data_IF_967601923149
#
_entry.id   IF_967601923149
#
_cell.length_a   1.000
_cell.length_b   1.000
_cell.length_c   1.000
_cell.angle_alpha   90.00
_cell.angle_beta   90.00
_cell.angle_gamma   90.00
#
_symmetry.space_group_name_H-M   'P 1'
#
loop_
_entity.id
_entity.type
_entity.pdbx_description
1 polymer ?
#
# COMPACT_ATOMS: atom_id res chain seq x y z
N UNK A 1 3.64 -11.65 29.71
CA UNK A 1 2.66 -12.56 28.87
C UNK A 1 1.21 -11.51 28.45
N UNK A 2 1.25 -11.96 26.47
CA UNK A 2 1.03 -11.67 25.69
C UNK A 2 -0.28 -11.21 25.46
N UNK A 3 -0.89 -10.23 25.36
CA UNK A 3 -2.19 -9.61 24.91
C UNK A 3 -1.67 -9.23 23.42
N UNK A 4 -3.26 -9.55 22.87
CA UNK A 4 -3.85 -9.25 22.00
C UNK A 4 -3.46 -8.99 20.25
N UNK A 5 -3.37 -10.06 19.57
CA UNK A 5 -4.25 -9.58 18.09
C UNK A 5 -3.36 -8.56 17.33
N UNK A 6 -2.20 -9.25 16.74
CA UNK A 6 -2.15 -8.43 15.32
C UNK A 6 -3.35 -8.28 14.44
N UNK A 7 -3.44 -7.01 14.09
CA UNK A 7 -4.66 -6.79 12.90
C UNK A 7 -3.79 -6.63 11.64
N UNK A 8 -3.75 -7.31 10.46
CA UNK A 8 -3.33 -7.40 9.74
C UNK A 8 -3.48 -6.08 8.87
N UNK A 9 -3.11 -4.54 9.26
CA UNK A 9 -3.36 -3.56 8.88
C UNK A 9 -2.08 -3.09 8.24
N UNK A 10 -1.67 -2.34 7.48
CA UNK A 10 -0.41 -1.83 6.89
C UNK A 10 0.28 -0.86 7.45
N UNK A 11 1.10 -0.32 7.47
CA UNK A 11 2.10 1.07 7.95
C UNK A 11 1.88 2.14 7.31
N UNK A 12 1.89 3.55 7.84
CA UNK A 12 1.84 4.53 7.31
C UNK A 12 3.31 4.41 6.57
N UNK A 13 3.47 5.42 5.69
CA UNK A 13 4.50 6.08 5.20
C UNK A 13 4.53 7.32 5.81
N UNK A 14 6.01 7.37 6.56
CA UNK A 14 6.66 8.59 7.55
C UNK A 14 7.56 9.68 5.96
N UNK A 15 7.53 11.17 6.84
CA UNK A 15 8.14 11.55 5.82
C UNK A 15 9.03 12.20 6.93
N UNK A 16 10.42 12.21 6.51
CA UNK A 16 11.44 12.60 7.80
C UNK A 16 12.07 14.21 7.39
N UNK A 17 12.71 14.72 8.90
CA UNK A 17 12.84 16.30 8.41
C UNK A 17 13.66 16.45 7.44
N UNK A 18 14.73 15.32 7.20
CA UNK A 18 15.44 15.81 5.62
C UNK A 18 15.00 15.75 4.77
N UNK A 19 13.47 15.51 4.70
CA UNK A 19 13.02 15.24 3.50
C UNK A 19 12.67 13.80 2.51
N UNK A 20 12.92 13.02 3.45
CA UNK A 20 13.00 11.77 3.09
C UNK A 20 11.85 10.50 3.19
N UNK A 21 11.57 10.06 2.76
CA UNK A 21 10.43 9.05 2.85
C UNK A 21 11.12 7.76 3.60
N UNK A 22 10.62 7.52 4.74
CA UNK A 22 10.46 6.24 5.55
C UNK A 22 9.84 5.08 4.92
N UNK A 23 9.58 4.20 4.29
CA UNK A 23 8.47 3.40 3.96
C UNK A 23 8.60 2.25 4.25
N UNK A 24 7.62 1.73 4.99
CA UNK A 24 7.82 0.10 5.25
C UNK A 24 7.41 -0.62 4.49
N UNK A 25 7.66 -2.28 4.87
CA UNK A 25 7.67 -3.92 3.71
C UNK A 25 6.11 -3.59 3.55
N UNK A 26 5.29 -3.26 4.34
CA UNK A 26 3.75 -3.78 4.22
C UNK A 26 3.56 -1.97 4.61
N UNK A 27 3.31 -1.40 3.14
CA UNK A 27 2.90 -0.17 3.42
C UNK A 27 1.52 0.29 3.29
N UNK A 28 0.55 1.39 3.79
CA UNK A 28 -0.98 1.48 3.09
C UNK A 28 -0.92 2.41 2.44
N UNK A 29 -1.37 2.28 1.20
CA UNK A 29 -1.18 3.26 0.05
C UNK A 29 -2.85 3.39 -0.70
N UNK A 30 -3.49 4.09 -0.41
CA UNK A 30 -4.70 5.01 -0.67
C UNK A 30 -4.34 5.56 -1.95
N UNK A 31 -5.39 4.64 -2.87
CA UNK A 31 -5.60 5.48 -4.18
C UNK A 31 -7.21 5.65 -4.90
N UNK A 32 -7.67 6.20 -5.90
CA UNK A 32 -9.13 6.77 -6.01
C UNK A 32 -9.18 6.02 -7.31
N UNK A 33 -10.20 5.02 -7.12
CA UNK A 33 -10.40 4.15 -8.40
C UNK A 33 -10.93 4.97 -9.69
N UNK A 34 -11.39 7.01 -9.36
CA UNK A 34 -12.23 7.40 -10.71
C UNK A 34 -13.39 7.25 -10.72
N UNK A 35 -13.88 7.71 -12.26
CA UNK A 35 -15.20 7.76 -12.87
C UNK A 35 -15.05 6.79 -14.23
N UNK A 36 -16.34 6.53 -14.54
CA UNK A 36 -16.19 5.86 -16.34
C UNK A 36 -15.62 4.54 -15.98
N UNK A 37 -14.41 4.64 -17.28
CA UNK A 37 -13.29 3.27 -17.20
C UNK A 37 -12.42 3.08 -15.69
N UNK A 38 -12.36 3.92 -14.57
CA UNK A 38 -11.39 4.13 -13.80
C UNK A 38 -11.01 3.11 -12.48
N UNK A 39 -12.83 2.25 -12.85
CA UNK A 39 -12.64 0.98 -11.64
C UNK A 39 -11.99 -0.26 -12.23
N UNK A 40 -11.98 -0.15 -14.00
CA UNK A 40 -11.64 -1.15 -14.72
C UNK A 40 -9.93 -0.94 -14.77
N UNK A 41 -9.79 -0.20 -15.24
CA UNK A 41 -7.93 -0.01 -15.00
C UNK A 41 -7.48 0.21 -13.77
N UNK A 42 -7.81 0.44 -12.55
CA UNK A 42 -7.24 0.26 -11.16
C UNK A 42 -7.23 -1.17 -10.75
N UNK A 43 -8.24 -2.04 -11.29
CA UNK A 43 -8.51 -3.23 -10.75
C UNK A 43 -7.19 -4.17 -11.59
N UNK A 44 -6.98 -3.42 -12.87
CA UNK A 44 -6.04 -4.13 -13.44
C UNK A 44 -4.77 -3.78 -13.22
N UNK A 45 -4.39 -2.13 -12.83
CA UNK A 45 -2.95 -1.81 -12.14
C UNK A 45 -2.94 -2.37 -11.00
N UNK A 46 -3.95 -2.35 -10.00
CA UNK A 46 -3.04 -3.02 -8.71
C UNK A 46 -2.96 -4.75 -8.38
N UNK A 47 -2.94 -5.38 -9.67
CA UNK A 47 -2.57 -6.42 -10.01
C UNK A 47 -1.46 -6.92 -10.65
N UNK A 48 -0.97 -5.71 -11.18
CA UNK A 48 0.39 -5.45 -11.73
C UNK A 48 1.07 -5.37 -10.47
N UNK A 49 1.20 -4.02 -10.11
CA UNK A 49 1.77 -3.94 -8.88
C UNK A 49 2.13 -5.15 -8.04
N UNK A 50 0.97 -5.97 -7.42
CA UNK A 50 1.07 -7.05 -6.68
C UNK A 50 2.10 -7.98 -6.71
N UNK A 51 1.92 -8.07 -8.29
CA UNK A 51 2.63 -9.20 -9.12
C UNK A 51 4.27 -8.78 -8.81
N UNK A 52 3.76 -7.31 -9.37
CA UNK A 52 5.93 -7.24 -9.17
C UNK A 52 6.50 -7.10 -7.99
N UNK A 53 5.90 -6.47 -6.78
CA UNK A 53 6.01 -6.42 -6.07
C UNK A 53 6.63 -8.18 -5.04
N UNK A 54 5.78 -8.98 -5.54
CA UNK A 54 5.76 -10.52 -4.96
C UNK A 54 6.97 -11.62 -6.55
N UNK A 55 7.32 -10.97 -6.78
CA UNK A 55 8.38 -11.46 -7.75
C UNK A 55 10.07 -11.07 -7.38
N UNK A 56 9.95 -9.71 -6.84
CA UNK A 56 11.18 -9.31 -6.76
C UNK A 56 11.85 -9.86 -5.13
#
# INVERSE_FOLDING_TARGET
MSMAGSTNRGTSIVLNDNGTLKVPENPVLVFVEGDGIGPDISKAAVRVFDAAVNKA
#
